data_IF_648550274703
#
_entry.id   IF_648550274703
#
_cell.length_a   1.000
_cell.length_b   1.000
_cell.length_c   1.000
_cell.angle_alpha   90.00
_cell.angle_beta   90.00
_cell.angle_gamma   90.00
#
_symmetry.space_group_name_H-M   'P 1'
#
loop_
_entity.id
_entity.type
_entity.pdbx_description
1 polymer ?
#
# COMPACT_ATOMS: atom_id res chain seq x y z
N UNK A 1 20.12 -16.00 -10.77
CA UNK A 1 19.03 -16.95 -10.14
C UNK A 1 18.28 -16.59 -9.11
N UNK A 2 18.86 -15.33 -8.31
CA UNK A 2 18.65 -14.77 -7.17
C UNK A 2 17.13 -14.18 -7.30
N UNK A 3 17.48 -13.35 -8.15
CA UNK A 3 16.08 -12.60 -8.84
C UNK A 3 14.97 -12.77 -9.67
N UNK A 4 14.92 -14.19 -9.71
CA UNK A 4 13.68 -14.94 -10.34
C UNK A 4 12.70 -15.42 -8.66
N UNK A 5 13.19 -15.90 -8.08
CA UNK A 5 12.75 -16.39 -6.77
C UNK A 5 12.04 -15.47 -6.03
N UNK A 6 12.44 -14.00 -5.78
CA UNK A 6 11.47 -13.23 -5.79
C UNK A 6 10.36 -12.17 -6.09
N UNK A 7 10.77 -12.56 -7.49
CA UNK A 7 9.14 -12.42 -8.59
C UNK A 7 8.27 -13.09 -7.94
N UNK A 8 8.19 -14.41 -8.13
CA UNK A 8 7.52 -16.13 -7.71
C UNK A 8 6.74 -15.61 -6.46
N UNK A 9 7.79 -15.46 -5.46
CA UNK A 9 6.91 -15.04 -4.35
C UNK A 9 5.75 -13.78 -3.92
N UNK A 10 6.15 -12.70 -4.75
CA UNK A 10 5.16 -11.75 -4.73
C UNK A 10 3.66 -11.71 -5.71
N UNK A 11 4.00 -12.89 -6.40
CA UNK A 11 2.69 -13.55 -7.09
C UNK A 11 2.14 -14.40 -6.78
N UNK A 12 2.60 -15.21 -5.77
CA UNK A 12 2.05 -16.38 -5.00
C UNK A 12 1.02 -15.77 -3.45
N UNK A 13 1.76 -15.02 -3.04
CA UNK A 13 0.92 -14.49 -1.88
C UNK A 13 0.15 -13.34 -1.65
N UNK A 14 -1.17 -13.92 -2.92
CA UNK A 14 -2.82 -13.30 -2.85
C UNK A 14 -3.12 -13.32 -1.13
N UNK A 15 -3.93 -11.91 -0.86
CA UNK A 15 -4.65 -11.86 -0.01
C UNK A 15 -5.74 -11.20 -0.48
N UNK A 16 -7.07 -11.96 0.32
CA UNK A 16 -8.36 -11.21 0.16
C UNK A 16 -8.74 -10.33 1.42
N UNK A 17 -9.55 -9.54 1.22
CA UNK A 17 -9.69 -8.67 2.19
C UNK A 17 -11.34 -8.85 2.61
N UNK A 18 -11.91 -9.14 3.70
CA UNK A 18 -13.60 -8.74 3.70
C UNK A 18 -13.67 -8.07 4.56
N UNK A 19 -14.76 -7.16 4.81
CA UNK A 19 -14.99 -6.35 5.75
C UNK A 19 -16.64 -6.33 6.25
N UNK A 20 -16.82 -6.30 7.27
CA UNK A 20 -17.95 -5.93 8.19
C UNK A 20 -18.39 -4.52 8.64
N UNK A 21 -19.45 -3.75 8.60
CA UNK A 21 -19.55 -2.81 9.57
C UNK A 21 -20.32 -3.12 10.62
N UNK A 22 -19.82 -2.19 11.80
CA UNK A 22 -20.69 -2.35 13.05
C UNK A 22 -20.89 -0.83 13.21
N UNK A 23 -22.47 -0.73 13.58
CA UNK A 23 -22.83 0.29 14.18
C UNK A 23 -23.29 0.35 15.81
N UNK A 24 -22.17 1.68 17.07
CA UNK A 24 -22.54 1.09 18.27
C UNK A 24 -24.02 2.37 18.22
N UNK A 25 -24.97 1.87 19.04
CA UNK A 25 -25.89 1.74 19.43
C UNK A 25 -25.98 2.25 21.09
N UNK A 26 -26.10 3.67 21.12
CA UNK A 26 -26.38 4.30 22.48
C UNK A 26 -27.90 4.72 22.70
N UNK A 27 -28.51 4.12 22.14
CA UNK A 27 -29.61 4.59 22.70
C UNK A 27 -30.11 4.06 23.97
N UNK A 28 -29.83 3.27 24.25
CA UNK A 28 -30.30 2.45 25.45
C UNK A 28 -29.30 3.57 26.81
N UNK A 29 -28.99 3.78 26.71
CA UNK A 29 -28.00 5.04 27.84
C UNK A 29 -28.94 6.27 28.46
N UNK A 30 -30.16 6.72 27.69
CA UNK A 30 -30.61 7.67 27.66
C UNK A 30 -31.91 7.27 28.93
N UNK A 31 -31.82 7.35 30.01
CA UNK A 31 -32.95 8.10 30.49
C UNK A 31 -32.82 9.84 31.22
N UNK A 32 -32.00 10.54 31.22
CA UNK A 32 -31.53 11.40 31.13
C UNK A 32 -31.08 12.36 30.37
N UNK A 33 -31.27 12.51 29.13
CA UNK A 33 -31.16 13.18 28.13
C UNK A 33 -31.80 14.65 28.09
N UNK A 34 -31.45 15.35 29.19
CA UNK A 34 -31.55 17.06 29.38
C UNK A 34 -30.70 17.52 29.01
N UNK A 35 -30.87 18.19 27.92
CA UNK A 35 -30.02 19.68 27.54
C UNK A 35 -28.47 19.13 27.64
N UNK A 36 -27.90 18.10 26.84
CA UNK A 36 -26.13 18.18 26.88
C UNK A 36 -26.42 18.57 25.15
N UNK A 37 -25.21 19.68 24.66
CA UNK A 37 -24.86 19.90 23.45
C UNK A 37 -24.74 18.81 22.37
N UNK A 38 -25.47 19.12 21.57
CA UNK A 38 -25.47 17.84 20.68
C UNK A 38 -23.63 17.82 20.35
N UNK A 39 -23.17 18.59 20.01
CA UNK A 39 -21.34 18.81 19.83
C UNK A 39 -21.14 18.11 20.98
N UNK A 40 -21.59 17.86 22.41
CA UNK A 40 -20.83 16.76 23.76
C UNK A 40 -21.27 15.37 22.90
N UNK A 41 -22.31 15.08 22.75
CA UNK A 41 -22.91 14.11 22.25
C UNK A 41 -22.43 13.43 21.55
N UNK A 42 -22.03 14.39 19.62
CA UNK A 42 -21.22 13.68 18.86
C UNK A 42 -19.75 13.01 19.18
N UNK A 43 -18.91 13.78 20.16
CA UNK A 43 -17.44 14.06 20.71
C UNK A 43 -17.76 12.24 21.70
N UNK A 44 -18.89 12.70 22.68
CA UNK A 44 -19.18 11.09 23.18
C UNK A 44 -18.89 9.44 22.59
N UNK A 45 -20.46 9.99 21.47
CA UNK A 45 -20.14 8.45 20.72
C UNK A 45 -18.76 8.36 19.80
N UNK A 46 -17.45 9.28 19.44
CA UNK A 46 -16.77 8.84 19.07
C UNK A 46 -15.79 8.26 19.89
N UNK A 47 -15.58 8.72 21.36
CA UNK A 47 -14.65 8.48 22.00
C UNK A 47 -15.17 6.65 22.49
N UNK A 48 -16.46 6.42 22.23
CA UNK A 48 -17.00 5.23 22.57
C UNK A 48 -16.52 4.47 21.73
N UNK A 49 -16.70 4.31 20.46
CA UNK A 49 -16.34 3.28 19.10
C UNK A 49 -14.77 3.70 19.13
N UNK A 50 -13.64 4.08 19.91
CA UNK A 50 -12.41 3.81 20.10
C UNK A 50 -12.26 2.78 21.49
N UNK A 51 -13.21 3.54 22.19
CA UNK A 51 -12.97 2.56 23.14
C UNK A 51 -13.65 1.02 23.11
N UNK A 52 -14.46 1.02 22.26
CA UNK A 52 -14.92 -0.64 21.73
C UNK A 52 -13.72 -1.72 20.98
N UNK A 53 -13.23 -0.62 20.23
CA UNK A 53 -12.04 -1.04 19.02
C UNK A 53 -10.71 -1.61 19.86
N UNK A 54 -10.67 -0.78 21.50
CA UNK A 54 -9.71 -1.42 22.06
C UNK A 54 -10.36 -2.17 22.82
N UNK A 55 -11.13 -2.66 23.37
CA UNK A 55 -11.92 -4.03 24.13
C UNK A 55 -12.23 -4.42 23.07
N UNK A 56 -11.93 -4.66 21.63
CA UNK A 56 -12.34 -5.78 20.70
C UNK A 56 -10.86 -6.03 20.22
N UNK A 57 -9.99 -5.13 20.08
CA UNK A 57 -8.41 -5.57 20.32
C UNK A 57 -7.51 -6.46 21.39
N UNK A 58 -8.58 -7.36 21.99
CA UNK A 58 -7.74 -7.97 23.37
C UNK A 58 -7.15 -9.50 22.89
N UNK A 59 -6.19 -10.11 23.68
CA UNK A 59 -6.45 -11.58 23.47
C UNK A 59 -7.40 -12.14 23.81
N UNK A 60 -8.55 -12.30 24.93
CA UNK A 60 -9.70 -12.28 24.78
C UNK A 60 -10.71 -12.95 24.03
N UNK A 61 -10.83 -11.58 23.38
CA UNK A 61 -11.68 -11.63 21.80
C UNK A 61 -11.21 -12.57 20.85
N UNK A 62 -9.67 -12.50 20.57
CA UNK A 62 -9.31 -13.23 19.61
C UNK A 62 -9.39 -14.44 20.45
N UNK A 63 -9.47 -14.56 21.34
CA UNK A 63 -9.47 -16.42 22.13
C UNK A 63 -10.72 -16.40 21.56
N UNK A 64 -11.83 -16.27 22.11
CA UNK A 64 -12.82 -16.40 21.59
C UNK A 64 -13.27 -16.53 20.29
N UNK A 65 -12.87 -15.84 19.25
CA UNK A 65 -13.06 -15.58 17.81
C UNK A 65 -12.69 -16.93 17.39
N UNK A 66 -11.40 -17.76 17.77
CA UNK A 66 -10.89 -18.59 17.40
C UNK A 66 -11.45 -20.12 17.66
N UNK A 67 -12.08 -19.82 18.73
CA UNK A 67 -13.47 -20.93 19.55
C UNK A 67 -14.24 -20.82 18.45
N UNK A 68 -14.83 -19.83 18.19
CA UNK A 68 -16.49 -19.67 17.52
C UNK A 68 -16.01 -20.16 15.40
N UNK A 69 -14.72 -19.94 15.33
CA UNK A 69 -14.04 -20.70 14.38
C UNK A 69 -13.62 -22.20 14.33
N UNK A 70 -13.59 -23.06 15.38
CA UNK A 70 -13.49 -23.88 15.60
C UNK A 70 -11.82 -24.40 15.56
N UNK A 71 -11.43 -23.49 16.17
CA UNK A 71 -10.02 -23.10 16.00
C UNK A 71 -9.02 -23.54 14.94
N UNK A 72 -9.23 -22.97 13.78
CA UNK A 72 -8.49 -22.98 12.72
C UNK A 72 -7.74 -21.99 13.03
N UNK A 73 -7.72 -20.84 13.21
CA UNK A 73 -6.30 -19.84 13.50
C UNK A 73 -6.44 -19.65 15.20
N UNK A 74 -4.99 -19.46 14.81
CA UNK A 74 -4.44 -18.93 16.87
C UNK A 74 -5.14 -17.79 17.04
N UNK A 75 -5.37 -17.22 18.34
CA UNK A 75 -5.82 -15.89 18.77
C UNK A 75 -4.57 -15.12 18.07
N UNK A 76 -3.43 -15.62 18.29
CA UNK A 76 -1.93 -14.36 17.67
C UNK A 76 -2.08 -14.69 16.25
N UNK A 77 -2.58 -15.09 15.37
CA UNK A 77 -2.92 -15.16 13.93
C UNK A 77 -3.60 -14.41 13.83
N UNK A 78 -5.00 -14.72 14.33
CA UNK A 78 -6.28 -13.53 14.22
C UNK A 78 -6.63 -12.05 14.48
N UNK A 79 -4.87 -11.98 15.57
CA UNK A 79 -4.54 -10.37 15.92
C UNK A 79 -4.03 -10.09 14.81
N UNK A 80 -3.01 -10.96 13.61
CA UNK A 80 -2.96 -9.75 12.51
C UNK A 80 -3.64 -10.07 11.40
N UNK A 81 -4.38 -11.01 11.52
CA UNK A 81 -5.66 -10.97 10.16
C UNK A 81 -6.63 -9.97 10.27
N UNK A 82 -7.39 -9.86 11.67
CA UNK A 82 -8.42 -8.45 11.95
C UNK A 82 -7.57 -7.57 11.85
N UNK A 83 -8.30 -6.32 11.18
CA UNK A 83 -8.12 -4.81 12.02
C UNK A 83 -9.45 -3.90 11.82
N UNK A 84 -9.44 -3.37 12.90
CA UNK A 84 -10.68 -2.60 13.60
C UNK A 84 -9.98 -0.92 13.00
N UNK A 85 -10.77 -0.43 12.41
CA UNK A 85 -10.56 0.80 12.08
C UNK A 85 -11.99 2.23 11.40
N UNK A 86 -12.25 2.98 12.43
CA UNK A 86 -13.13 3.98 12.49
C UNK A 86 -13.15 5.11 11.40
N UNK A 87 -13.59 5.67 11.04
CA UNK A 87 -14.11 6.76 10.44
C UNK A 87 -14.25 8.21 11.35
N UNK A 88 -12.70 8.92 11.26
CA UNK A 88 -13.33 10.13 12.16
C UNK A 88 -14.63 10.76 12.20
N UNK A 89 -14.75 11.01 13.14
CA UNK A 89 -16.93 11.77 13.41
C UNK A 89 -17.82 10.45 12.84
N UNK A 90 -17.70 9.65 13.12
CA UNK A 90 -18.79 8.66 12.91
C UNK A 90 -18.76 7.52 13.71
N UNK A 91 -19.88 7.00 14.13
CA UNK A 91 -20.51 5.95 15.36
C UNK A 91 -20.27 4.65 14.66
N UNK A 92 -19.95 4.36 13.02
CA UNK A 92 -19.42 3.31 12.74
C UNK A 92 -18.14 2.89 12.57
N UNK A 93 -17.69 1.39 12.98
CA UNK A 93 -16.33 1.09 12.35
C UNK A 93 -16.28 -0.12 11.59
N UNK A 94 -15.38 -0.30 10.77
CA UNK A 94 -15.15 -1.11 10.03
C UNK A 94 -14.27 -2.22 10.80
N UNK A 95 -14.50 -3.37 10.71
CA UNK A 95 -13.86 -4.91 11.07
C UNK A 95 -13.41 -5.12 9.69
N UNK A 96 -12.28 -5.29 9.20
CA UNK A 96 -11.05 -5.77 8.08
C UNK A 96 -10.62 -7.34 8.21
N UNK A 97 -10.56 -8.07 7.79
CA UNK A 97 -10.07 -9.36 7.81
C UNK A 97 -9.56 -9.91 6.44
N UNK A 98 -7.95 -10.15 6.81
CA UNK A 98 -7.22 -10.26 5.78
C UNK A 98 -6.48 -11.53 5.67
N UNK A 99 -6.88 -12.41 4.70
CA UNK A 99 -6.46 -13.84 4.69
C UNK A 99 -5.80 -14.15 3.34
N UNK A 100 -5.04 -15.55 3.61
CA UNK A 100 -4.74 -16.17 1.92
C UNK A 100 -6.02 -16.67 0.82
N UNK A 101 -6.85 -16.90 1.96
CA UNK A 101 -8.09 -17.41 1.20
C UNK A 101 -9.32 -16.44 1.70
N UNK A 102 -10.10 -17.00 -0.05
CA UNK A 102 -11.52 -15.73 0.06
C UNK A 102 -12.35 -16.49 0.86
N UNK A 103 -12.94 -17.43 1.08
CA UNK A 103 -13.58 -18.19 2.12
C UNK A 103 -13.46 -17.89 3.29
N UNK A 104 -12.18 -18.02 3.91
CA UNK A 104 -11.56 -17.95 5.29
C UNK A 104 -11.66 -16.41 5.64
N UNK A 105 -11.60 -15.57 4.84
CA UNK A 105 -11.87 -14.22 5.18
C UNK A 105 -13.13 -13.94 5.63
N UNK A 106 -13.88 -14.30 4.81
CA UNK A 106 -15.55 -14.14 4.94
C UNK A 106 -16.04 -14.84 6.43
N UNK A 107 -15.55 -16.17 6.35
CA UNK A 107 -15.72 -16.83 7.31
C UNK A 107 -15.23 -16.15 8.72
N UNK A 108 -14.23 -15.42 9.03
CA UNK A 108 -13.64 -14.93 9.54
C UNK A 108 -14.30 -13.41 10.33
N UNK A 109 -14.75 -13.15 8.97
CA UNK A 109 -15.55 -11.26 9.38
C UNK A 109 -16.93 -12.14 9.94
N UNK A 110 -17.42 -12.84 9.34
CA UNK A 110 -19.00 -13.15 9.58
C UNK A 110 -19.12 -13.48 11.52
N UNK A 111 -17.82 -14.19 11.78
CA UNK A 111 -17.61 -14.55 12.93
C UNK A 111 -17.59 -13.70 13.96
N UNK A 112 -16.72 -12.70 13.72
CA UNK A 112 -16.70 -10.99 14.23
C UNK A 112 -18.16 -10.67 14.16
N UNK A 113 -18.97 -10.47 13.44
CA UNK A 113 -19.58 -10.20 13.19
C UNK A 113 -20.60 -10.68 14.61
N UNK A 114 -20.77 -11.78 14.59
CA UNK A 114 -21.27 -12.54 15.88
C UNK A 114 -20.94 -12.35 17.65
N UNK A 115 -19.23 -12.49 17.60
CA UNK A 115 -18.54 -12.23 18.41
C UNK A 115 -18.41 -10.97 19.29
N UNK A 116 -18.75 -9.88 18.36
CA UNK A 116 -17.93 -8.70 18.41
C UNK A 116 -19.43 -7.66 19.75
N UNK A 117 -20.69 -8.29 19.01
CA UNK A 117 -21.91 -7.80 19.96
C UNK A 117 -21.59 -8.20 21.49
N UNK A 118 -21.70 -9.56 21.59
CA UNK A 118 -21.75 -10.63 22.56
C UNK A 118 -20.64 -10.24 23.30
N UNK A 119 -19.49 -10.11 23.46
CA UNK A 119 -17.85 -9.20 23.71
C UNK A 119 -18.44 -8.30 24.56
N UNK A 120 -18.75 -7.06 23.98
CA UNK A 120 -19.21 -5.97 24.29
C UNK A 120 -20.52 -5.88 25.04
N UNK A 121 -21.30 -6.53 24.87
CA UNK A 121 -22.31 -6.91 25.97
C UNK A 121 -21.96 -7.49 27.34
N UNK A 122 -21.26 -8.66 27.10
CA UNK A 122 -20.76 -8.50 28.29
C UNK A 122 -19.88 -7.55 29.27
N UNK A 123 -19.10 -6.57 28.75
CA UNK A 123 -18.13 -5.67 29.78
C UNK A 123 -19.18 -4.63 29.33
N UNK A 124 -19.84 -4.15 28.83
CA UNK A 124 -20.81 -3.20 28.91
C UNK A 124 -22.17 -3.30 28.84
N UNK A 125 -23.23 -4.21 29.52
CA UNK A 125 -24.48 -4.47 30.04
C UNK A 125 -25.40 -3.04 28.79
N UNK A 126 -25.14 -1.70 29.16
CA UNK A 126 -26.33 -1.33 28.14
C UNK A 126 -25.50 -1.02 26.71
N UNK A 127 -24.51 -1.30 26.26
CA UNK A 127 -23.98 -1.17 25.00
C UNK A 127 -24.43 -1.86 24.04
N UNK A 128 -24.97 -1.97 22.79
CA UNK A 128 -25.40 -2.66 21.77
C UNK A 128 -24.41 -2.72 20.67
N UNK A 129 -23.81 -3.49 19.90
CA UNK A 129 -23.90 -3.24 18.58
C UNK A 129 -24.34 -4.00 17.43
N UNK A 130 -24.55 -3.15 16.45
CA UNK A 130 -25.58 -3.67 15.10
C UNK A 130 -24.83 -3.90 13.99
N UNK A 131 -25.20 -4.75 13.65
CA UNK A 131 -24.36 -5.40 12.08
C UNK A 131 -25.37 -4.34 11.04
N UNK A 132 -24.68 -3.19 10.40
CA UNK A 132 -24.87 -2.42 9.40
C UNK A 132 -24.57 -3.05 8.30
N UNK A 133 -23.22 -3.42 7.52
CA UNK A 133 -23.10 -4.34 6.25
C UNK A 133 -22.28 -5.85 6.49
N UNK A 134 -22.82 -6.46 6.18
CA UNK A 134 -22.32 -8.43 6.03
C UNK A 134 -21.45 -8.10 5.64
N UNK A 135 -20.61 -9.14 5.80
CA UNK A 135 -19.11 -9.81 5.12
C UNK A 135 -19.48 -10.39 3.92
N UNK A 136 -18.76 -9.69 2.83
CA UNK A 136 -18.87 -10.23 1.44
C UNK A 136 -18.01 -11.49 1.25
N UNK A 137 -18.04 -12.28 -0.05
CA UNK A 137 -17.03 -12.99 -0.45
C UNK A 137 -15.96 -11.92 -1.40
N UNK A 138 -14.88 -11.71 -0.81
CA UNK A 138 -13.74 -11.11 -1.82
C UNK A 138 -13.88 -11.97 -3.11
N UNK A 139 -14.48 -10.82 -4.60
CA UNK A 139 -14.26 -11.65 -5.61
C UNK A 139 -12.74 -11.71 -6.04
N UNK A 140 -11.89 -10.59 -6.03
CA UNK A 140 -11.10 -10.19 -6.03
C UNK A 140 -9.26 -9.46 -5.07
N UNK A 141 -8.39 -10.20 -5.22
CA UNK A 141 -7.38 -9.90 -4.24
C UNK A 141 -6.99 -8.36 -4.39
N UNK A 142 -6.68 -8.15 -2.75
CA UNK A 142 -6.77 -6.72 -2.00
C UNK A 142 -5.25 -6.43 -2.26
N UNK A 143 -4.61 -7.54 -2.21
CA UNK A 143 -3.08 -7.47 -2.70
C UNK A 143 -2.46 -8.60 -3.34
N UNK A 144 -1.18 -8.68 -3.98
CA UNK A 144 -0.26 -7.16 -4.27
C UNK A 144 -1.22 -6.54 -4.86
N UNK A 145 -1.12 -4.96 -4.75
CA UNK A 145 -1.52 -3.86 -5.95
C UNK A 145 -0.74 -3.55 -6.78
N UNK A 146 -0.82 -4.70 -7.83
CA UNK A 146 -0.06 -4.21 -9.25
C UNK A 146 0.02 -3.05 -9.21
N UNK A 147 -0.96 -1.83 -9.57
CA UNK A 147 -0.55 -0.47 -10.03
C UNK A 147 0.22 0.32 -9.00
N UNK A 148 0.09 0.10 -7.57
CA UNK A 148 1.21 0.85 -6.55
C UNK A 148 2.62 0.54 -6.82
N UNK A 149 2.68 -0.63 -7.06
CA UNK A 149 4.27 -1.53 -7.40
C UNK A 149 5.21 -0.97 -8.67
N UNK A 150 3.90 -0.55 -9.92
CA UNK A 150 4.02 -0.42 -10.88
C UNK A 150 4.80 1.18 -11.06
N UNK A 151 4.31 1.97 -10.54
CA UNK A 151 3.75 3.73 -9.92
C UNK A 151 5.02 3.63 -8.97
N UNK A 152 5.28 2.92 -8.00
CA UNK A 152 6.76 3.41 -7.32
C UNK A 152 8.39 2.61 -8.35
N UNK A 153 8.02 1.47 -8.82
CA UNK A 153 9.07 1.03 -9.85
C UNK A 153 9.41 1.99 -11.10
N UNK A 154 8.37 2.90 -11.25
CA UNK A 154 8.69 4.10 -12.56
C UNK A 154 9.15 5.13 -11.72
N UNK A 155 9.07 5.57 -9.94
CA UNK A 155 9.57 7.13 -9.75
C UNK A 155 10.79 6.48 -9.42
N UNK A 156 11.25 5.27 -9.36
CA UNK A 156 12.34 4.80 -8.57
C UNK A 156 13.36 5.00 -9.90
N UNK A 157 12.65 4.51 -11.04
CA UNK A 157 13.61 4.20 -12.22
C UNK A 157 14.63 5.32 -12.98
N UNK A 158 13.11 6.21 -12.59
CA UNK A 158 13.06 7.83 -12.99
C UNK A 158 14.28 8.74 -12.53
N UNK A 159 14.29 8.70 -11.13
CA UNK A 159 15.14 9.18 -10.17
C UNK A 159 16.79 8.53 -10.33
N UNK A 160 16.82 7.56 -10.85
CA UNK A 160 18.65 6.28 -11.12
C UNK A 160 18.86 6.56 -12.33
N UNK A 161 17.51 7.32 -13.10
CA UNK A 161 17.83 7.81 -14.57
C UNK A 161 18.69 9.03 -14.48
N UNK A 162 17.92 9.91 -13.86
CA UNK A 162 18.48 11.17 -13.34
C UNK A 162 20.32 11.54 -12.99
N UNK A 163 19.89 10.31 -11.80
CA UNK A 163 21.20 10.43 -10.75
C UNK A 163 22.49 10.01 -11.80
N UNK A 164 22.29 9.19 -12.52
CA UNK A 164 23.24 8.50 -13.72
C UNK A 164 23.50 9.46 -14.60
N UNK A 165 22.69 10.50 -15.08
CA UNK A 165 22.78 11.41 -16.28
C UNK A 165 23.64 12.36 -15.78
N UNK A 166 23.39 13.35 -14.37
CA UNK A 166 24.13 14.19 -13.88
C UNK A 166 25.63 13.44 -13.63
N UNK A 167 25.86 12.33 -13.44
CA UNK A 167 27.01 11.65 -12.71
C UNK A 167 27.71 11.68 -14.08
N UNK A 168 27.23 11.31 -15.57
CA UNK A 168 28.06 11.18 -16.53
C UNK A 168 27.94 13.00 -17.22
N UNK A 169 27.79 13.85 -16.89
CA UNK A 169 27.92 15.45 -17.18
C UNK A 169 28.90 15.90 -16.51
N UNK A 170 29.06 15.44 -15.18
CA UNK A 170 29.90 15.62 -13.83
C UNK A 170 31.56 15.23 -14.66
N UNK A 171 31.30 14.01 -14.89
CA UNK A 171 32.32 13.18 -15.69
C UNK A 171 33.06 13.41 -16.74
N UNK A 172 32.34 14.04 -17.81
CA UNK A 172 32.50 14.08 -18.95
C UNK A 172 33.31 15.58 -19.09
N UNK A 173 34.25 15.60 -18.67
CA UNK A 173 35.36 16.86 -18.76
C UNK A 173 35.53 17.08 -20.34
N UNK A 174 35.23 16.52 -21.63
CA UNK A 174 35.15 17.19 -22.58
C UNK A 174 34.58 18.51 -22.79
N UNK A 175 34.97 19.44 -22.85
CA UNK A 175 34.97 21.06 -23.52
C UNK A 175 33.97 20.37 -25.26
N UNK A 176 33.26 20.75 -25.41
CA UNK A 176 32.03 20.21 -25.95
C UNK A 176 31.95 21.73 -27.48
N UNK A 177 32.55 22.57 -27.14
CA UNK A 177 31.89 23.84 -27.94
C UNK A 177 32.75 25.01 -27.63
N UNK A 178 33.12 25.56 -29.09
CA UNK A 178 34.13 26.78 -29.42
C UNK A 178 32.81 28.08 -28.42
N UNK A 179 31.89 28.11 -28.26
CA UNK A 179 30.90 28.81 -27.43
C UNK A 179 31.16 29.26 -25.96
N UNK A 180 31.09 28.18 -25.16
CA UNK A 180 31.98 28.06 -24.08
C UNK A 180 33.12 29.03 -23.39
N UNK A 181 33.92 29.04 -24.49
CA UNK A 181 35.23 29.70 -24.69
C UNK A 181 34.70 31.63 -24.28
N UNK A 182 33.71 31.56 -24.93
CA UNK A 182 33.76 33.56 -25.47
C UNK A 182 33.45 33.76 -24.13
N UNK A 183 32.23 33.00 -23.09
CA UNK A 183 31.59 33.24 -21.92
C UNK A 183 32.49 33.85 -20.61
N UNK A 184 34.05 32.92 -20.59
CA UNK A 184 34.80 33.22 -20.11
C UNK A 184 35.46 34.26 -20.03
N UNK A 185 35.89 34.99 -21.16
CA UNK A 185 36.37 35.91 -21.32
C UNK A 185 36.81 36.27 -22.74
N UNK A 186 36.69 37.48 -23.45
CA UNK A 186 36.86 38.17 -24.40
C UNK A 186 38.09 37.96 -25.52
N UNK A 187 38.37 36.97 -25.56
CA UNK A 187 39.29 36.17 -26.25
C UNK A 187 39.03 35.47 -27.70
N UNK A 188 39.67 35.77 -28.77
CA UNK A 188 38.93 36.14 -30.13
C UNK A 188 39.92 34.79 -30.76
N UNK A 189 39.03 33.66 -31.30
CA UNK A 189 39.64 32.23 -31.72
C UNK A 189 40.42 32.91 -32.92
N UNK A 190 41.35 32.80 -33.09
CA UNK A 190 42.08 33.30 -33.91
C UNK A 190 42.43 31.91 -35.51
N UNK A 191 42.23 30.85 -34.67
CA UNK A 191 41.91 29.88 -35.72
C UNK A 191 41.50 28.66 -35.68
N UNK A 192 40.61 27.45 -36.23
CA UNK A 192 40.42 26.35 -35.90
C UNK A 192 40.81 24.91 -36.66
N UNK A 193 41.59 24.05 -36.06
CA UNK A 193 42.30 23.20 -36.89
C UNK A 193 41.44 22.43 -37.07
N UNK A 194 40.57 21.65 -38.21
CA UNK A 194 39.64 20.51 -38.73
C UNK A 194 40.38 19.32 -38.11
N UNK A 195 39.85 18.75 -37.91
CA UNK A 195 40.28 17.25 -38.11
C UNK A 195 40.19 16.61 -39.38
N UNK A 196 41.43 15.93 -39.43
CA UNK A 196 41.60 15.47 -40.97
C UNK A 196 40.94 14.09 -40.66
N UNK A 197 40.08 13.74 -40.86
CA UNK A 197 40.02 12.31 -40.96
C UNK A 197 40.53 11.10 -41.96
N UNK A 198 41.45 10.38 -41.48
CA UNK A 198 42.62 10.02 -42.38
C UNK A 198 41.93 9.04 -43.17
N UNK A 199 41.42 9.19 -44.40
CA UNK A 199 40.59 8.13 -45.21
C UNK A 199 41.40 7.18 -45.43
N UNK A 200 40.93 5.83 -44.77
CA UNK A 200 41.19 4.68 -44.96
C UNK A 200 41.58 3.82 -46.07
N UNK A 201 42.66 3.71 -47.42
CA UNK A 201 42.94 3.20 -48.18
C UNK A 201 43.17 1.73 -47.98
N UNK A 202 41.72 1.33 -47.57
CA UNK A 202 41.98 -0.02 -47.77
C UNK A 202 40.86 -1.05 -48.44
N UNK A 203 40.28 0.10 -49.31
CA UNK A 203 39.31 -0.81 -50.25
C UNK A 203 39.75 -0.55 -52.13
N UNK A 204 40.62 -0.33 -51.98
CA UNK A 204 40.73 -0.25 -53.59
C UNK A 204 41.81 -1.32 -54.20
N UNK A 205 42.12 -2.98 -53.32
CA UNK A 205 42.44 -4.08 -54.04
C UNK A 205 41.43 -4.31 -54.30
N UNK A 206 40.23 -4.56 -54.65
CA UNK A 206 39.40 -5.50 -54.63
C UNK A 206 38.38 -5.99 -56.13
N UNK A 207 39.04 -4.80 -57.18
CA UNK A 207 37.86 -4.42 -58.28
C UNK A 207 39.01 -4.75 -59.45
N UNK A 208 39.97 -5.64 -59.38
CA UNK A 208 40.47 -5.70 -60.79
C UNK A 208 41.34 -7.20 -60.71
N UNK A 209 40.21 -8.30 -61.06
CA UNK A 209 40.10 -9.50 -61.09
C UNK A 209 39.19 -10.31 -61.30
N UNK A 210 38.18 -9.72 -62.13
CA UNK A 210 36.53 -10.46 -62.67
C UNK A 210 37.12 -9.33 -63.99
N UNK A 211 37.37 -9.52 -64.94
CA UNK A 211 37.66 -8.89 -66.34
C UNK A 211 38.93 -10.00 -66.92
N UNK A 212 39.00 -10.84 -67.37
CA UNK A 212 39.66 -12.17 -68.17
C UNK A 212 38.58 -13.11 -68.28
#
# INVERSE_FOLDING_TARGET
SASLVGSEMCIRDRSYTSSIQLYVDTSNDDENKNNLNILSEQTYAQNLVATYIKMLNTNTFYTELSEHINNKYTAKQLSKMVSFSSDEKTEIFDAKVTTPSPNDSKLIADAVGKVAPEAISRLKSKATLKIVDYAQLPTAPSSPNEIKNVIIAMIAGLVISVGISLLRAFLDKKMRYNEEMTMIGDIPILAAIPKFDAVNKSNKKKDKRESV
#
